data_IF_587481110321
#
_entry.id   IF_587481110321
#
_cell.length_a   1.000
_cell.length_b   1.000
_cell.length_c   1.000
_cell.angle_alpha   90.00
_cell.angle_beta   90.00
_cell.angle_gamma   90.00
#
_symmetry.space_group_name_H-M   'P 1'
#
loop_
_entity.id
_entity.type
_entity.pdbx_description
1 polymer ?
#
# COMPACT_ATOMS: atom_id res chain seq x y z
N UNK A 1 -5.20 -9.43 -4.93
CA UNK A 1 -5.56 -7.93 -4.21
C UNK A 1 -6.60 -8.41 -3.15
N UNK A 2 -6.70 -8.76 -1.84
CA UNK A 2 -7.50 -8.75 -1.19
C UNK A 2 -7.98 -7.65 -0.13
N UNK A 3 -9.41 -7.30 -0.34
CA UNK A 3 -9.89 -6.10 0.31
C UNK A 3 -10.77 -6.79 1.21
N UNK A 4 -11.11 -6.67 2.75
CA UNK A 4 -12.33 -6.20 3.57
C UNK A 4 -12.43 -5.39 4.48
N UNK A 5 -13.74 -4.68 4.84
CA UNK A 5 -14.36 -4.24 5.98
C UNK A 5 -13.66 -4.78 7.45
N UNK A 6 -13.28 -3.97 8.78
CA UNK A 6 -12.65 -4.68 9.48
C UNK A 6 -13.74 -3.38 10.39
N UNK A 7 -13.85 -4.33 11.86
CA UNK A 7 -13.89 -3.82 12.89
C UNK A 7 -13.19 -4.46 13.97
N UNK A 8 -13.05 -3.25 14.80
CA UNK A 8 -12.45 -3.29 16.11
C UNK A 8 -13.20 -3.74 17.05
N UNK A 9 -12.78 -4.85 18.10
CA UNK A 9 -13.21 -5.28 19.45
C UNK A 9 -12.62 -4.54 20.61
N UNK A 10 -13.74 -4.55 21.48
CA UNK A 10 -13.60 -3.51 22.73
C UNK A 10 -12.32 -3.39 23.10
N UNK A 11 -11.84 -2.34 23.33
CA UNK A 11 -10.40 -1.49 23.89
C UNK A 11 -10.48 -2.57 25.32
N UNK A 12 -9.47 -3.20 25.35
CA UNK A 12 -9.23 -4.23 26.40
C UNK A 12 -7.77 -3.57 26.56
N UNK A 13 -7.51 -2.16 26.94
CA UNK A 13 -6.33 -2.04 27.62
C UNK A 13 -6.59 -0.56 27.97
N UNK A 14 -5.62 -0.01 28.91
CA UNK A 14 -5.86 1.65 29.96
C UNK A 14 -5.70 2.45 29.57
N UNK A 15 -5.44 2.73 27.83
CA UNK A 15 -5.04 3.81 27.05
C UNK A 15 -6.59 5.08 26.81
N UNK A 16 -6.90 5.64 27.48
CA UNK A 16 -7.37 6.68 27.78
C UNK A 16 -6.74 7.78 26.30
N UNK A 17 -6.59 7.61 25.39
CA UNK A 17 -6.21 8.55 24.27
C UNK A 17 -7.06 7.51 23.38
N UNK A 18 -8.06 7.67 22.76
CA UNK A 18 -8.86 7.24 21.67
C UNK A 18 -8.57 8.24 20.31
N UNK A 19 -7.41 9.00 20.55
CA UNK A 19 -8.00 10.01 19.10
C UNK A 19 -6.62 9.87 18.27
N UNK A 20 -5.59 9.75 18.63
CA UNK A 20 -4.41 9.68 17.73
C UNK A 20 -4.15 8.17 16.92
N UNK A 21 -3.71 7.46 17.13
CA UNK A 21 -3.79 5.79 16.63
C UNK A 21 -4.79 5.68 15.79
N UNK A 22 -5.83 6.19 15.78
CA UNK A 22 -7.20 5.90 15.14
C UNK A 22 -6.93 6.71 13.28
N UNK A 23 -6.08 7.26 12.96
CA UNK A 23 -6.03 8.38 12.02
C UNK A 23 -4.54 7.75 10.91
N UNK A 24 -3.79 7.42 11.13
CA UNK A 24 -2.80 6.69 10.43
C UNK A 24 -2.39 5.72 9.31
N UNK A 25 -2.32 5.55 8.57
CA UNK A 25 -2.34 4.45 7.18
C UNK A 25 -1.08 3.80 7.85
N UNK A 26 -1.34 2.57 7.96
CA UNK A 26 0.15 1.42 7.81
C UNK A 26 0.09 0.66 7.15
N UNK A 27 1.00 0.47 6.87
CA UNK A 27 1.79 -0.50 5.23
C UNK A 27 3.29 -1.15 6.00
N UNK A 28 2.96 -2.12 5.55
CA UNK A 28 3.81 -3.22 6.01
C UNK A 28 4.59 -4.10 3.96
N UNK A 29 5.74 -3.76 3.58
CA UNK A 29 6.32 -4.50 2.78
C UNK A 29 7.44 -6.14 3.11
N UNK A 30 6.69 -7.29 2.45
CA UNK A 30 7.04 -8.54 2.99
C UNK A 30 7.75 -8.79 1.18
N UNK A 31 8.31 -10.29 1.20
CA UNK A 31 9.05 -10.68 0.28
C UNK A 31 7.59 -11.48 -0.48
N UNK A 32 6.59 -11.41 0.10
CA UNK A 32 5.27 -11.81 -0.49
C UNK A 32 4.33 -10.74 -1.17
N UNK A 33 4.86 -9.76 -0.74
CA UNK A 33 4.31 -8.51 -1.54
C UNK A 33 3.74 -7.44 -0.14
N UNK A 34 2.55 -6.49 -0.37
CA UNK A 34 2.14 -5.98 0.90
C UNK A 34 0.70 -5.41 1.31
N UNK A 35 1.21 -5.63 2.76
CA UNK A 35 -0.15 -5.20 3.20
C UNK A 35 -0.34 -3.99 3.71
N UNK A 36 -1.38 -3.34 3.53
CA UNK A 36 -2.01 -2.49 4.19
C UNK A 36 -3.25 -2.15 4.92
N UNK A 37 -3.58 -1.04 6.28
CA UNK A 37 -4.48 -1.07 6.96
C UNK A 37 -4.82 0.92 6.32
N UNK A 38 -5.58 0.91 6.11
CA UNK A 38 -6.28 2.27 5.83
C UNK A 38 -7.26 3.04 7.18
N UNK A 39 -7.59 3.76 7.61
CA UNK A 39 -8.35 3.60 8.94
C UNK A 39 -8.96 4.21 8.55
N UNK A 40 -10.62 3.89 8.87
CA UNK A 40 -11.69 4.82 8.56
C UNK A 40 -12.47 4.81 9.76
N UNK A 41 -13.22 5.96 9.81
CA UNK A 41 -13.80 6.40 11.54
C UNK A 41 -14.41 4.94 12.21
N UNK A 42 -14.68 5.51 13.46
CA UNK A 42 -15.64 4.38 14.32
C UNK A 42 -14.52 2.94 14.50
N UNK A 43 -13.21 3.32 14.70
CA UNK A 43 -12.37 2.11 14.87
C UNK A 43 -12.43 1.28 13.55
N UNK A 44 -12.91 1.54 12.14
CA UNK A 44 -13.37 0.55 11.11
C UNK A 44 -12.01 0.57 10.49
N UNK A 45 -11.55 -0.08 10.11
CA UNK A 45 -10.61 -0.07 8.67
C UNK A 45 -10.70 -1.03 7.70
N UNK A 46 -9.96 -0.28 6.30
CA UNK A 46 -10.40 -1.30 5.22
C UNK A 46 -9.17 -1.59 4.85
N UNK A 47 -8.81 -3.28 4.31
CA UNK A 47 -7.97 -3.79 4.09
C UNK A 47 -7.44 -3.59 2.97
N UNK A 48 -5.82 -3.68 2.56
CA UNK A 48 -5.53 -4.30 0.88
C UNK A 48 -4.06 -5.13 1.67
N UNK A 49 -4.42 -6.34 0.67
CA UNK A 49 -3.21 -7.45 1.07
C UNK A 49 -2.80 -7.80 -0.48
N UNK A 50 -2.27 -7.20 -0.63
CA UNK A 50 -1.21 -7.89 -1.93
C UNK A 50 -0.73 -9.31 -1.94
N UNK A 51 -0.24 -10.27 -2.49
CA UNK A 51 0.31 -11.54 -2.22
C UNK A 51 0.00 -12.08 -3.61
N UNK A 52 1.02 -13.13 -4.13
CA UNK A 52 1.45 -14.15 -5.26
C UNK A 52 0.00 -14.83 -5.10
N UNK A 53 -0.82 -15.41 -6.75
CA UNK A 53 -1.81 -16.40 -6.75
C UNK A 53 -1.95 -16.92 -5.91
N UNK A 54 -0.55 -17.99 -5.47
CA UNK A 54 -0.41 -19.15 -5.13
C UNK A 54 -0.94 -18.70 -3.06
N UNK A 55 -0.41 -17.68 -2.56
CA UNK A 55 -0.99 -17.51 -1.39
C UNK A 55 -2.36 -16.88 -1.36
N UNK A 56 -2.86 -15.97 -2.60
CA UNK A 56 -4.30 -15.56 -2.67
C UNK A 56 -4.87 -16.71 -2.57
N UNK A 57 -4.62 -17.80 -3.10
CA UNK A 57 -5.32 -18.93 -3.21
C UNK A 57 -5.76 -19.93 -1.82
N UNK A 58 -4.48 -19.70 -1.16
CA UNK A 58 -4.69 -20.54 0.12
C UNK A 58 -5.54 -19.34 1.39
N UNK A 59 -5.38 -18.12 1.11
CA UNK A 59 -6.10 -17.00 2.47
C UNK A 59 -7.76 -17.08 2.01
N UNK A 60 -7.70 -17.79 0.58
CA UNK A 60 -8.88 -17.53 -0.14
C UNK A 60 -9.82 -18.93 0.62
N UNK A 61 -9.21 -19.64 0.99
CA UNK A 61 -9.61 -20.99 1.78
C UNK A 61 -9.83 -20.47 2.65
N UNK A 62 -9.85 -20.02 3.44
CA UNK A 62 -9.63 -19.64 5.48
C UNK A 62 -10.89 -19.62 5.62
N UNK A 63 -11.90 -19.43 6.56
CA UNK A 63 -12.70 -18.72 6.90
C UNK A 63 -12.19 -17.15 7.58
N UNK A 64 -13.21 -16.48 8.06
CA UNK A 64 -12.99 -15.44 8.74
C UNK A 64 -12.40 -15.25 10.01
N UNK A 65 -12.62 -16.48 11.12
CA UNK A 65 -11.33 -16.06 12.54
C UNK A 65 -10.21 -16.53 11.18
N UNK A 66 -10.08 -17.84 11.01
CA UNK A 66 -8.62 -18.16 11.04
C UNK A 66 -8.02 -16.93 9.67
N UNK A 67 -8.38 -16.01 8.58
CA UNK A 67 -7.80 -14.87 7.87
C UNK A 67 -7.53 -14.21 8.78
N UNK A 68 -8.32 -13.72 9.97
CA UNK A 68 -8.12 -12.48 10.72
C UNK A 68 -6.64 -12.68 11.63
N UNK A 69 -6.44 -14.36 11.99
CA UNK A 69 -5.32 -14.64 13.18
C UNK A 69 -4.29 -14.16 11.78
N UNK A 70 -4.49 -15.12 10.62
CA UNK A 70 -3.30 -15.25 9.39
C UNK A 70 -3.21 -13.42 9.11
N UNK A 71 -3.82 -12.40 8.90
CA UNK A 71 -3.72 -11.19 8.95
C UNK A 71 -3.10 -10.28 10.54
N UNK A 72 -3.26 -10.61 11.41
CA UNK A 72 -2.59 -10.30 12.65
C UNK A 72 -1.01 -11.14 12.70
N UNK A 73 -1.24 -11.97 12.44
CA UNK A 73 0.06 -12.98 12.22
C UNK A 73 1.10 -12.18 11.10
N UNK A 74 0.42 -11.45 10.09
CA UNK A 74 1.58 -10.93 8.78
C UNK A 74 1.70 -9.62 8.84
N UNK A 75 0.92 -8.89 10.04
CA UNK A 75 1.38 -7.72 10.52
C UNK A 75 2.46 -7.65 11.80
N UNK A 76 2.70 -9.13 12.16
CA UNK A 76 3.82 -9.07 13.13
C UNK A 76 4.90 -9.50 12.87
N UNK A 77 4.35 -10.97 12.23
CA UNK A 77 5.55 -12.13 12.77
C UNK A 77 6.44 -11.72 11.28
N UNK A 78 7.66 -12.59 11.34
CA UNK A 78 8.93 -12.78 10.45
C UNK A 78 8.39 -12.95 8.99
N UNK A 79 8.98 -12.90 8.02
CA UNK A 79 8.77 -13.91 6.85
C UNK A 79 9.06 -14.83 6.66
N UNK A 80 9.77 -16.06 7.46
CA UNK A 80 9.93 -16.93 7.57
C UNK A 80 8.80 -17.95 8.30
N UNK A 81 8.47 -16.77 9.75
CA UNK A 81 7.65 -17.57 9.77
C UNK A 81 6.25 -17.51 9.26
N UNK A 82 6.13 -16.30 8.56
CA UNK A 82 4.42 -16.59 7.42
C UNK A 82 4.87 -17.43 6.73
N UNK A 83 5.90 -17.43 6.06
CA UNK A 83 5.94 -18.63 5.07
C UNK A 83 6.02 -20.41 5.74
N UNK A 84 6.01 -20.41 6.81
CA UNK A 84 5.67 -21.74 7.43
C UNK A 84 4.44 -21.89 6.99
N UNK A 85 3.86 -20.74 7.89
CA UNK A 85 2.07 -20.70 8.23
C UNK A 85 0.93 -20.73 7.21
N UNK A 86 1.50 -20.33 6.13
CA UNK A 86 0.76 -20.71 4.95
C UNK A 86 1.11 -21.89 4.33
N UNK A 87 2.11 -22.31 4.29
CA UNK A 87 2.39 -24.17 4.15
C UNK A 87 1.43 -24.59 4.87
N UNK A 88 1.31 -24.56 6.22
CA UNK A 88 0.42 -25.03 7.60
C UNK A 88 -1.12 -24.93 6.89
N UNK A 89 -1.56 -23.70 6.55
CA UNK A 89 -2.95 -23.03 5.77
C UNK A 89 -3.08 -24.24 4.60
N UNK A 90 -2.35 -24.25 4.06
CA UNK A 90 -2.89 -25.19 2.70
C UNK A 90 -2.50 -26.55 2.75
N UNK A 91 -2.05 -27.18 3.92
CA UNK A 91 -1.55 -28.61 4.29
C UNK A 91 -2.46 -29.34 5.35
N UNK A 92 -2.32 -28.00 6.65
CA UNK A 92 -2.58 -29.05 7.75
C UNK A 92 -3.72 -27.41 8.38
N UNK A 93 -4.80 -27.09 8.01
CA UNK A 93 -5.64 -26.20 8.21
C UNK A 93 -6.09 -26.34 9.62
N UNK A 94 -6.29 -27.54 10.05
CA UNK A 94 -7.00 -27.58 11.59
C UNK A 94 -5.69 -27.48 12.82
N UNK A 95 -4.25 -27.20 12.47
CA UNK A 95 -3.84 -26.55 13.64
C UNK A 95 -3.10 -25.22 13.07
N UNK A 96 -3.42 -24.64 12.22
CA UNK A 96 -3.34 -22.87 11.99
C UNK A 96 -3.58 -22.34 13.12
N UNK A 97 -4.93 -22.33 13.76
CA UNK A 97 -5.29 -21.69 14.64
C UNK A 97 -4.51 -21.63 15.96
N UNK A 98 -4.05 -22.60 16.15
CA UNK A 98 -3.06 -23.14 17.65
C UNK A 98 -1.92 -22.43 17.43
N UNK A 99 -1.04 -22.79 16.72
CA UNK A 99 -0.23 -22.52 15.76
C UNK A 99 0.52 -20.93 15.32
N UNK A 100 -1.15 -19.92 14.48
CA UNK A 100 -1.13 -19.14 14.93
C UNK A 100 -0.82 -18.06 16.29
N UNK A 101 -1.85 -18.57 17.00
CA UNK A 101 -1.84 -18.30 18.25
C UNK A 101 -0.64 -18.09 19.43
N UNK A 102 -0.39 -18.90 19.01
CA UNK A 102 1.52 -19.63 20.15
C UNK A 102 2.44 -18.43 19.86
N UNK A 103 2.60 -18.50 18.15
CA UNK A 103 3.65 -17.26 17.29
C UNK A 103 3.16 -15.80 17.87
N UNK A 104 1.99 -15.61 18.01
CA UNK A 104 1.58 -14.23 18.39
C UNK A 104 1.47 -14.14 19.63
N UNK A 105 1.32 -15.07 20.87
CA UNK A 105 1.87 -14.76 22.00
C UNK A 105 3.43 -14.44 22.18
N UNK A 106 4.32 -15.71 21.91
CA UNK A 106 5.58 -15.50 21.44
C UNK A 106 5.81 -13.82 21.21
N UNK A 107 5.14 -13.46 20.19
CA UNK A 107 5.70 -11.88 20.17
C UNK A 107 5.35 -11.33 20.87
N UNK A 108 4.18 -11.20 21.57
CA UNK A 108 3.87 -9.66 22.40
C UNK A 108 5.08 -10.38 24.03
N UNK A 109 5.30 -11.12 24.17
CA UNK A 109 6.15 -11.89 25.16
C UNK A 109 7.69 -10.92 25.31
N UNK A 110 8.44 -11.28 23.80
CA UNK A 110 9.29 -10.36 23.10
C UNK A 110 9.31 -9.54 23.14
N UNK A 111 7.94 -8.11 22.69
CA UNK A 111 7.96 -7.11 22.34
C UNK A 111 7.90 -6.20 23.34
N UNK A 112 8.63 -5.30 23.61
CA UNK A 112 8.35 -4.44 24.49
C UNK A 112 7.16 -3.21 23.65
N UNK A 113 6.72 -2.28 25.43
CA UNK A 113 5.46 -1.75 25.22
C UNK A 113 5.74 -0.86 23.64
N UNK A 114 7.09 -0.08 23.92
CA UNK A 114 7.37 0.96 23.15
C UNK A 114 7.24 0.61 21.59
N UNK A 115 7.81 -0.65 21.15
CA UNK A 115 7.82 -1.88 19.85
C UNK A 115 6.39 -1.84 19.59
N UNK A 116 5.54 -1.62 20.47
CA UNK A 116 4.06 -2.31 20.10
C UNK A 116 3.52 -1.02 19.55
N UNK A 117 4.21 -0.11 19.44
CA UNK A 117 3.59 0.77 18.92
C UNK A 117 3.37 1.44 17.17
N UNK A 118 5.03 0.20 16.48
CA UNK A 118 5.26 0.56 14.98
C UNK A 118 4.41 -0.30 14.60
N UNK A 119 2.89 -1.20 15.15
CA UNK A 119 2.76 -2.06 14.68
C UNK A 119 0.97 -2.12 14.79
N UNK A 120 0.29 -2.37 13.82
CA UNK A 120 -1.07 -1.48 13.77
C UNK A 120 -2.11 -2.32 14.90
N UNK A 121 -2.70 -2.19 15.37
CA UNK A 121 -3.88 -2.83 16.07
C UNK A 121 -4.41 -4.09 16.04
N UNK A 122 -4.95 -5.07 16.93
CA UNK A 122 -5.29 -6.32 17.05
C UNK A 122 -6.62 -6.68 16.46
N UNK A 123 -6.87 -6.86 15.09
CA UNK A 123 -8.13 -6.93 14.78
C UNK A 123 -8.49 -7.99 15.27
N UNK A 124 -10.08 -7.48 15.69
CA UNK A 124 -10.81 -8.57 16.02
C UNK A 124 -11.83 -9.68 15.53
N UNK A 125 -12.60 -8.80 14.34
CA UNK A 125 -13.04 -9.32 12.89
C UNK A 125 -12.82 -8.81 11.71
N UNK A 126 -13.86 -9.62 11.10
CA UNK A 126 -14.36 -9.22 9.60
C UNK A 126 -15.92 -9.44 9.54
N UNK A 127 -15.95 -8.40 8.78
CA UNK A 127 -17.44 -7.93 8.48
C UNK A 127 -17.68 -9.21 7.39
N UNK A 128 -18.68 -9.69 8.05
CA UNK A 128 -18.62 -10.92 6.78
C UNK A 128 -19.07 -10.58 5.28
N UNK A 129 -18.68 -11.22 4.10
CA UNK A 129 -18.92 -11.00 2.98
C UNK A 129 -18.23 -9.80 2.57
N UNK A 130 -17.30 -9.34 3.20
CA UNK A 130 -16.90 -8.07 2.39
C UNK A 130 -15.34 -8.58 1.78
N UNK A 131 -15.03 -9.83 1.83
CA UNK A 131 -13.75 -10.18 1.43
C UNK A 131 -13.65 -10.21 -0.16
N UNK A 132 -13.15 -9.58 -0.71
CA UNK A 132 -13.01 -9.26 -1.76
C UNK A 132 -11.61 -9.65 -3.01
N UNK A 133 -11.97 -10.59 -3.76
CA UNK A 133 -10.03 -11.16 -4.46
C UNK A 133 -10.41 -10.32 -6.22
N UNK A 134 -9.53 -9.11 -6.41
CA UNK A 134 -8.92 -8.82 -7.46
C UNK A 134 -7.42 -8.75 -8.33
N UNK A 135 -7.20 -9.44 -9.50
CA UNK A 135 -6.07 -10.16 -10.39
C UNK A 135 -5.21 -8.67 -10.24
N UNK A 136 -4.25 -7.84 -9.82
CA UNK A 136 -3.42 -6.98 -9.80
C UNK A 136 -2.72 -7.13 -10.97
N UNK A 137 -3.04 -6.46 -12.24
CA UNK A 137 -1.90 -6.49 -13.35
C UNK A 137 -1.22 -4.97 -13.32
N UNK A 138 0.30 -5.01 -13.32
CA UNK A 138 1.12 -3.99 -14.04
C UNK A 138 1.09 -4.29 -15.42
N UNK A 139 0.48 -3.03 -15.58
CA UNK A 139 0.09 -2.41 -16.85
C UNK A 139 0.60 -1.30 -16.78
N UNK A 140 1.51 -0.63 -18.09
CA UNK A 140 2.12 0.50 -18.53
C UNK A 140 1.84 0.47 -20.17
N UNK A 141 0.92 1.74 -20.82
CA UNK A 141 0.92 2.13 -22.43
C UNK A 141 2.23 2.72 -22.68
N UNK A 142 2.62 2.75 -23.86
CA UNK A 142 3.81 2.63 -24.22
C UNK A 142 3.51 4.25 -24.90
N UNK A 143 2.45 4.56 -25.22
CA UNK A 143 1.91 6.23 -25.27
C UNK A 143 0.71 6.45 -24.50
N UNK A 144 0.36 7.50 -23.98
CA UNK A 144 -0.84 7.81 -23.41
C UNK A 144 -2.07 8.70 -24.07
N UNK A 145 -1.23 8.87 -25.00
CA UNK A 145 -2.32 10.05 -26.48
C UNK A 145 -1.75 9.18 -27.67
N UNK A 146 -2.86 9.38 -28.87
CA UNK A 146 -2.90 9.43 -30.00
C UNK A 146 -3.98 10.47 -30.74
N UNK A 147 -3.88 10.54 -31.83
CA UNK A 147 -5.16 11.34 -32.34
C UNK A 147 -5.87 11.02 -32.21
N UNK A 148 -6.74 12.52 -31.79
CA UNK A 148 -8.10 12.14 -31.35
C UNK A 148 -9.00 11.28 -29.66
N UNK A 149 -7.35 10.84 -29.22
CA UNK A 149 -7.51 9.91 -28.00
C UNK A 149 -6.51 10.18 -26.82
N UNK A 150 -7.16 10.20 -25.49
CA UNK A 150 -6.45 10.36 -24.70
C UNK A 150 -6.78 8.84 -23.42
N UNK A 151 -5.42 8.56 -23.03
CA UNK A 151 -5.44 7.78 -21.65
C UNK A 151 -5.39 8.04 -20.72
N UNK A 152 -6.34 8.03 -19.47
CA UNK A 152 -6.03 8.19 -18.28
C UNK A 152 -6.21 6.95 -17.29
N UNK A 153 -5.60 7.01 -16.01
CA UNK A 153 -5.90 6.35 -15.15
C UNK A 153 -5.33 4.89 -15.22
N UNK A 154 -6.41 4.12 -15.34
CA UNK A 154 -6.17 2.71 -15.17
C UNK A 154 -5.54 2.37 -16.71
N UNK A 155 -6.45 2.77 -17.54
CA UNK A 155 -6.31 2.47 -18.75
C UNK A 155 -4.77 3.17 -19.76
N UNK A 156 -4.02 3.97 -18.79
CA UNK A 156 -2.69 4.45 -19.04
C UNK A 156 -1.72 3.71 -18.01
N UNK A 157 -1.86 3.25 -16.90
CA UNK A 157 -0.80 2.79 -16.09
C UNK A 157 -1.86 2.20 -14.55
N UNK A 158 -1.19 0.92 -14.26
CA UNK A 158 -1.67 0.17 -13.32
C UNK A 158 -0.27 -0.09 -12.67
N UNK A 159 0.28 0.50 -11.32
CA UNK A 159 1.24 0.26 -10.54
C UNK A 159 1.22 -0.29 -9.21
N UNK A 160 2.38 -0.79 -8.67
CA UNK A 160 2.11 -1.89 -7.61
C UNK A 160 0.93 -1.10 -6.56
N UNK A 161 0.52 -1.57 -5.57
CA UNK A 161 -0.48 -1.22 -4.49
C UNK A 161 0.42 -0.85 -3.81
N UNK A 162 0.46 0.46 -3.33
CA UNK A 162 0.29 1.40 -2.46
C UNK A 162 -0.95 2.04 -2.37
N UNK A 163 -1.46 1.34 -0.93
CA UNK A 163 -3.28 1.25 -1.12
C UNK A 163 -3.55 2.91 -0.94
N UNK A 164 -4.71 2.89 -2.08
CA UNK A 164 -5.63 4.12 -2.17
C UNK A 164 -4.60 5.13 -3.12
N UNK A 165 -3.31 4.99 -4.08
CA UNK A 165 -2.76 6.03 -4.50
C UNK A 165 -3.18 5.81 -6.40
N UNK A 166 -3.91 4.49 -6.60
CA UNK A 166 -4.08 4.45 -8.36
C UNK A 166 -5.11 5.41 -8.47
N UNK A 167 -6.24 6.24 -7.81
CA UNK A 167 -7.33 7.15 -7.61
C UNK A 167 -7.24 8.70 -8.00
N UNK A 168 -5.82 8.64 -7.22
CA UNK A 168 -4.85 9.93 -6.73
C UNK A 168 -4.28 10.12 -7.80
N UNK A 169 -3.56 9.31 -8.73
CA UNK A 169 -2.62 9.42 -9.47
C UNK A 169 -3.84 9.70 -10.80
N UNK A 170 -5.11 8.94 -11.03
CA UNK A 170 -6.03 9.15 -12.23
C UNK A 170 -6.58 10.70 -11.99
N UNK A 171 -6.90 11.14 -10.88
CA UNK A 171 -7.15 12.49 -10.62
C UNK A 171 -5.75 13.55 -10.96
N UNK A 172 -5.02 12.89 -10.50
CA UNK A 172 -3.88 14.17 -11.07
C UNK A 172 -3.56 13.91 -12.82
N UNK A 173 -3.92 12.70 -13.53
CA UNK A 173 -4.21 12.89 -14.86
C UNK A 173 -5.67 13.59 -15.40
N UNK A 174 -6.46 13.63 -14.91
CA UNK A 174 -7.32 14.42 -14.97
C UNK A 174 -7.32 16.21 -15.12
N UNK A 175 -6.43 16.26 -13.91
CA UNK A 175 -6.40 17.38 -13.58
C UNK A 175 -5.25 18.17 -15.11
N UNK A 176 -4.10 17.28 -15.31
CA UNK A 176 -3.39 17.95 -16.14
C UNK A 176 -4.07 17.81 -17.85
N UNK A 177 -4.37 17.15 -17.92
CA UNK A 177 -5.49 16.62 -19.26
C UNK A 177 -6.27 18.38 -19.58
N UNK A 178 -6.76 18.42 -18.37
CA UNK A 178 -7.89 19.29 -18.26
C UNK A 178 -7.13 20.84 -18.70
N UNK A 179 -6.05 21.07 -18.02
CA UNK A 179 -5.19 22.24 -17.88
C UNK A 179 -4.53 22.62 -19.57
N UNK A 180 -4.45 20.96 -19.95
CA UNK A 180 -3.59 20.84 -21.25
C UNK A 180 -4.66 21.57 -22.14
N UNK A 181 -5.76 20.71 -22.44
CA UNK A 181 -6.85 21.06 -23.61
C UNK A 181 -7.59 22.53 -23.49
N UNK A 182 -7.63 22.99 -22.13
CA UNK A 182 -7.80 24.43 -22.05
C UNK A 182 -7.10 25.54 -22.30
N UNK A 183 -5.48 25.45 -22.73
CA UNK A 183 -4.03 26.08 -23.17
C UNK A 183 -4.28 25.69 -24.79
N UNK A 184 -5.06 24.24 -25.31
CA UNK A 184 -5.24 24.23 -26.57
C UNK A 184 -6.02 25.03 -26.94
N UNK A 185 -7.30 25.16 -26.39
CA UNK A 185 -8.25 26.05 -27.22
C UNK A 185 -8.16 27.43 -26.75
N UNK A 186 -7.75 27.78 -25.80
CA UNK A 186 -7.08 29.33 -26.17
C UNK A 186 -6.11 29.82 -26.94
N UNK A 187 -5.15 28.94 -27.46
CA UNK A 187 -4.40 28.82 -28.73
C UNK A 187 -5.39 28.83 -29.85
N UNK A 188 -6.16 28.42 -29.89
CA UNK A 188 -7.08 28.12 -30.97
C UNK A 188 -6.77 26.88 -31.94
N UNK A 189 -5.78 25.75 -31.03
CA UNK A 189 -5.57 24.48 -31.40
C UNK A 189 -6.86 23.60 -31.57
N UNK A 190 -6.93 22.47 -32.57
CA UNK A 190 -7.86 21.79 -32.55
C UNK A 190 -7.55 20.92 -31.00
N UNK A 191 -8.07 20.43 -30.19
CA UNK A 191 -7.94 19.77 -28.76
C UNK A 191 -7.97 18.35 -29.05
N UNK A 192 -8.06 17.92 -30.57
CA UNK A 192 -7.98 16.17 -30.96
C UNK A 192 -6.55 16.15 -31.48
N UNK A 193 -6.09 17.03 -31.88
CA UNK A 193 -4.64 16.72 -32.53
C UNK A 193 -3.60 16.60 -31.72
N UNK A 194 -2.16 15.11 -31.67
CA UNK A 194 -1.59 15.00 -30.96
C UNK A 194 -0.75 15.93 -30.21
N UNK A 195 -0.57 17.05 -31.12
CA UNK A 195 0.29 18.10 -30.72
C UNK A 195 -0.06 18.89 -29.61
N UNK A 196 -1.84 18.96 -29.74
CA UNK A 196 -2.61 19.66 -28.32
C UNK A 196 -2.44 19.44 -27.36
N UNK A 197 -2.31 17.46 -27.17
CA UNK A 197 -2.78 16.62 -25.78
C UNK A 197 -1.25 16.17 -25.92
N UNK A 198 -0.34 16.26 -26.46
CA UNK A 198 1.24 15.91 -26.02
C UNK A 198 1.94 16.43 -24.85
N UNK A 199 1.42 17.86 -24.49
CA UNK A 199 2.13 18.16 -23.26
C UNK A 199 1.59 17.42 -21.93
N UNK A 200 0.43 16.87 -22.16
CA UNK A 200 -0.46 15.98 -20.67
C UNK A 200 0.52 14.49 -20.92
N UNK A 201 0.90 13.83 -21.98
CA UNK A 201 1.47 12.50 -21.40
C UNK A 201 3.01 13.26 -21.60
N UNK A 202 3.77 13.89 -21.98
CA UNK A 202 5.23 14.70 -21.35
C UNK A 202 4.96 14.98 -20.03
N UNK A 203 4.02 15.01 -19.29
CA UNK A 203 3.83 15.95 -17.59
C UNK A 203 3.40 14.32 -17.38
N UNK A 204 2.77 13.43 -17.77
CA UNK A 204 2.16 12.39 -16.75
C UNK A 204 3.25 10.82 -16.85
N UNK A 205 3.66 10.89 -17.89
CA UNK A 205 4.48 10.12 -18.38
C UNK A 205 5.52 9.97 -17.47
N UNK A 206 6.10 10.93 -17.62
CA UNK A 206 7.27 11.24 -16.55
C UNK A 206 7.44 11.21 -14.75
N UNK A 207 5.95 11.56 -14.57
CA UNK A 207 5.49 11.31 -13.09
C UNK A 207 5.30 10.41 -12.81
N UNK A 208 4.47 9.55 -13.55
CA UNK A 208 3.73 8.19 -13.23
C UNK A 208 5.12 7.43 -13.51
N UNK A 209 5.93 7.35 -14.37
CA UNK A 209 7.40 6.46 -14.20
C UNK A 209 8.23 6.65 -13.35
N UNK A 210 8.45 7.75 -12.45
CA UNK A 210 9.34 8.47 -11.05
C UNK A 210 8.82 7.56 -10.44
N UNK A 211 7.56 7.25 -10.25
CA UNK A 211 7.01 6.41 -8.94
C UNK A 211 7.71 4.93 -9.10
N UNK A 212 7.40 4.50 -10.30
CA UNK A 212 7.84 3.04 -10.39
C UNK A 212 9.41 2.96 -10.01
N UNK A 213 10.36 4.17 -10.50
CA UNK A 213 11.40 3.82 -10.63
C UNK A 213 12.20 3.73 -8.75
N UNK A 214 11.67 4.92 -8.35
CA UNK A 214 11.93 5.10 -6.51
C UNK A 214 11.54 3.72 -5.86
N UNK A 215 10.49 3.52 -6.37
CA UNK A 215 9.60 1.97 -5.74
C UNK A 215 10.45 0.80 -5.94
N UNK A 216 10.83 0.20 -7.20
CA UNK A 216 11.73 -0.83 -7.24
C UNK A 216 12.98 -0.72 -7.15
N UNK A 217 13.30 1.14 -6.54
CA UNK A 217 14.78 1.08 -5.84
C UNK A 217 14.82 0.58 -4.82
N UNK A 218 13.72 1.15 -4.14
CA UNK A 218 13.37 1.22 -2.64
C UNK A 218 13.30 -0.67 -1.73
N UNK A 219 12.51 -0.77 -3.03
CA UNK A 219 12.02 -2.43 -3.23
C UNK A 219 13.70 -3.72 -3.19
N UNK A 220 14.23 -3.16 -4.44
CA UNK A 220 15.43 -3.79 -4.63
C UNK A 220 16.37 -3.56 -3.85
N UNK A 221 16.36 -2.49 -2.45
CA UNK A 221 17.59 -2.43 -2.07
C UNK A 221 17.29 -3.14 -0.71
N UNK A 222 15.54 -3.29 -0.38
CA UNK A 222 15.01 -4.07 0.65
C UNK A 222 14.87 -5.78 0.59
N UNK A 223 15.26 -5.91 -0.82
CA UNK A 223 15.47 -7.36 -1.52
C UNK A 223 16.18 -7.92 -1.78
N UNK A 224 17.50 -7.39 -1.24
CA UNK A 224 18.82 -7.82 -1.58
C UNK A 224 19.69 -8.88 -0.30
N UNK A 225 19.59 -10.14 -0.41
CA UNK A 225 20.52 -10.78 0.86
C UNK A 225 22.13 -10.53 1.04
N UNK A 226 22.57 -9.27 0.49
CA UNK A 226 23.99 -9.08 0.64
C UNK A 226 24.39 -8.64 1.61
N UNK A 227 25.12 -9.38 2.82
CA UNK A 227 25.43 -8.77 4.28
C UNK A 227 26.23 -7.56 4.40
N UNK A 228 26.88 -6.60 3.16
CA UNK A 228 27.25 -5.33 3.28
C UNK A 228 26.22 -4.29 3.35
N UNK A 229 24.86 -4.70 2.75
CA UNK A 229 23.91 -3.79 2.56
C UNK A 229 22.85 -3.76 4.16
N UNK A 230 23.01 -5.18 4.99
CA UNK A 230 22.36 -5.16 6.96
C UNK A 230 23.25 -3.89 7.18
N UNK A 231 24.65 -3.94 6.92
CA UNK A 231 24.82 -2.74 7.99
C UNK A 231 24.27 -1.08 8.06
N UNK A 232 24.23 -1.27 5.84
CA UNK A 232 24.01 -0.14 5.87
C UNK A 232 22.62 0.35 6.18
N UNK A 233 21.43 -0.64 6.81
CA UNK A 233 20.22 -0.69 7.10
C UNK A 233 20.09 -0.04 8.65
N UNK A 234 20.57 -0.13 9.40
CA UNK A 234 20.82 0.50 11.01
C UNK A 234 21.04 1.97 10.69
N UNK A 235 22.21 2.20 9.99
CA UNK A 235 22.89 3.79 9.69
C UNK A 235 21.92 4.39 8.75
N UNK A 236 21.53 4.20 7.75
CA UNK A 236 21.02 4.52 7.03
C UNK A 236 19.34 4.93 7.28
N UNK A 237 18.91 3.97 8.29
CA UNK A 237 17.33 4.37 8.09
C UNK A 237 17.40 5.13 9.64
N UNK A 238 18.16 5.71 10.64
CA UNK A 238 19.02 6.67 11.70
C UNK A 238 19.27 7.77 11.05
N UNK A 239 19.75 7.93 9.85
CA UNK A 239 20.17 8.92 9.21
C UNK A 239 19.04 9.55 8.20
N UNK A 240 18.49 8.56 7.51
CA UNK A 240 16.97 9.63 7.48
C UNK A 240 15.42 9.46 8.37
N UNK A 241 15.27 8.89 9.08
CA UNK A 241 14.98 9.49 10.31
C UNK A 241 15.15 10.37 10.89
N UNK A 242 16.29 11.40 10.91
CA UNK A 242 17.05 12.46 11.00
C UNK A 242 16.65 13.66 10.00
N UNK A 243 15.99 12.99 9.04
CA UNK A 243 16.18 14.25 7.94
C UNK A 243 14.82 14.55 7.49
N UNK A 244 14.16 15.83 8.25
CA UNK A 244 13.28 16.21 7.79
C UNK A 244 12.73 16.29 6.82
N UNK A 245 13.41 16.37 5.44
CA UNK A 245 13.45 16.82 4.29
C UNK A 245 12.50 15.71 3.62
N UNK A 246 13.23 14.24 3.93
CA UNK A 246 13.04 12.96 3.42
C UNK A 246 11.14 12.51 3.68
N UNK A 247 11.15 12.98 4.66
CA UNK A 247 9.64 12.59 5.00
C UNK A 247 9.01 13.56 5.11
N UNK A 248 9.11 15.07 4.92
CA UNK A 248 8.53 15.86 3.99
C UNK A 248 8.06 15.92 2.24
N UNK A 249 9.41 15.14 1.78
CA UNK A 249 9.04 14.87 0.21
C UNK A 249 7.86 13.65 0.11
N UNK A 250 8.20 12.52 1.23
CA UNK A 250 7.16 11.63 1.02
C UNK A 250 5.48 11.79 1.72
N UNK A 251 5.63 12.87 2.40
CA UNK A 251 4.07 13.56 2.73
C UNK A 251 3.61 14.07 1.79
N UNK A 252 4.66 15.02 0.93
CA UNK A 252 4.03 15.89 -0.16
C UNK A 252 3.63 14.96 -1.42
N UNK A 253 4.81 14.09 -1.59
CA UNK A 253 4.28 13.03 -2.56
C UNK A 253 2.78 12.41 -2.36
N UNK A 254 2.32 11.69 -0.89
CA UNK A 254 1.43 10.73 -0.52
C UNK A 254 0.22 11.86 -0.55
N UNK A 255 0.32 13.41 -0.26
CA UNK A 255 -0.57 14.18 0.22
C UNK A 255 -1.17 14.42 -1.03
N UNK A 256 -0.57 14.82 -2.65
CA UNK A 256 -0.64 15.58 -3.23
C UNK A 256 -0.97 16.74 -3.43
N UNK A 257 -0.12 18.04 -1.99
CA UNK A 257 -0.12 18.97 -1.66
C UNK A 257 1.22 19.92 -2.49
N UNK A 258 0.60 20.35 -3.20
CA UNK A 258 1.70 21.32 -3.98
C UNK A 258 1.15 22.40 -3.36
N UNK A 259 2.36 23.34 -2.46
CA UNK A 259 1.95 24.49 -1.92
C UNK A 259 1.52 25.87 -2.97
N UNK A 260 0.98 25.96 -4.08
CA UNK A 260 1.01 27.10 -4.47
C UNK A 260 -0.68 27.89 -3.49
N UNK A 261 0.08 28.67 -2.44
CA UNK A 261 -0.81 29.37 -1.71
C UNK A 261 0.20 29.90 -0.76
N UNK A 262 1.35 30.73 -1.40
CA UNK A 262 1.63 31.81 -0.81
C UNK A 262 1.25 32.87 -1.14
N UNK A 263 1.15 34.16 -1.27
CA UNK A 263 1.13 35.15 -1.88
C UNK A 263 2.71 36.13 -2.17
#
# INVERSE_FOLDING_TARGET
MLKSNLEDGHIIDGYKDSEFRLSTGWQRFLPTGTLAFLPLPNNWCSLVWAVPPEISSILGKLNDEEFTLMLNAAARLTPEELNYLYKVADDEQEKLVEEVKWRLDLFKKKTTPEQLQDFPLEIDYIVAGSRAKFPLKLSHADSYVEERVALVGDAAHTTNPLAGQGLNMGQADVKCLVETLEKARMRGLDIGTKIAIEPYWSERFLANHVMLGVVDKIHKIYSTEFTPIVWARTVGVNVLNSLPFVKDFMVDQISHYNGHGKK
#
